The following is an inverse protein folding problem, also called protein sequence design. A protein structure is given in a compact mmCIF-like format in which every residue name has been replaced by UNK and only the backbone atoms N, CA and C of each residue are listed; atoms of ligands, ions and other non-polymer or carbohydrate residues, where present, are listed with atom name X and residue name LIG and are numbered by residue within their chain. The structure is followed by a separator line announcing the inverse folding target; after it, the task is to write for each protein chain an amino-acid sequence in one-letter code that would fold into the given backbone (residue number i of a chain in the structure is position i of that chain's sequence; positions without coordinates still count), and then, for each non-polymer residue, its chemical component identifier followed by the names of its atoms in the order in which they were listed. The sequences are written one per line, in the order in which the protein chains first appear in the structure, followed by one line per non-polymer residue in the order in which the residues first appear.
data_IF_098665906489
#
_entry.id   IF_098665906489
#
_cell.length_a   1.000
_cell.length_b   1.000
_cell.length_c   1.000
_cell.angle_alpha   90.00
_cell.angle_beta   90.00
_cell.angle_gamma   90.00
#
_symmetry.space_group_name_H-M   'P 1'
#
loop_
_entity.id
_entity.type
_entity.pdbx_description
1 polymer ?
#
# COMPACT_ATOMS: atom_id res chain seq x y z
N UNK A 1 -14.50 24.66 19.83
CA UNK A 1 -13.05 24.33 19.57
C UNK A 1 -13.37 23.70 17.95
N UNK A 2 -12.50 24.31 16.76
CA UNK A 2 -12.76 23.30 15.97
C UNK A 2 -12.43 22.33 15.80
N UNK A 3 -13.15 21.27 15.64
CA UNK A 3 -12.28 19.58 16.03
C UNK A 3 -11.64 19.23 14.57
N UNK A 4 -12.16 19.41 13.79
CA UNK A 4 -11.44 19.33 12.06
C UNK A 4 -10.03 20.01 11.67
N UNK A 5 -9.68 20.89 12.25
CA UNK A 5 -8.26 21.39 11.97
C UNK A 5 -7.26 20.21 13.29
N UNK A 6 -8.28 19.92 14.41
CA UNK A 6 -6.92 19.17 15.42
C UNK A 6 -7.00 18.10 15.21
N UNK A 7 -8.63 17.22 14.34
CA UNK A 7 -8.35 15.36 13.84
C UNK A 7 -7.80 15.75 12.80
N UNK A 8 -7.10 16.32 12.16
CA UNK A 8 -6.24 16.36 11.04
C UNK A 8 -4.72 16.76 11.17
N UNK A 9 -4.37 17.69 12.29
CA UNK A 9 -3.38 17.77 12.95
C UNK A 9 -2.38 16.44 13.64
N UNK A 10 -3.58 16.08 14.51
CA UNK A 10 -3.29 14.46 15.09
C UNK A 10 -3.24 13.46 14.00
N UNK A 11 -3.68 13.13 12.98
CA UNK A 11 -3.55 12.37 12.11
C UNK A 11 -2.15 12.55 11.36
N UNK A 12 -1.93 13.45 10.41
CA UNK A 12 -0.83 13.64 10.42
C UNK A 12 0.70 13.71 11.42
N UNK A 13 0.47 13.85 12.11
CA UNK A 13 1.71 13.66 13.52
C UNK A 13 2.25 12.49 13.74
N UNK A 14 0.83 11.28 13.63
CA UNK A 14 1.11 9.80 14.20
C UNK A 14 1.18 9.21 12.74
N UNK A 15 0.47 9.52 11.77
CA UNK A 15 1.55 9.14 10.27
C UNK A 15 3.30 9.25 10.49
N UNK A 16 3.54 10.63 10.47
CA UNK A 16 4.79 10.56 10.38
C UNK A 16 5.32 9.87 11.55
N UNK A 17 5.25 9.56 12.53
CA UNK A 17 5.82 9.04 13.97
C UNK A 17 5.69 7.81 13.47
N UNK A 18 4.46 7.14 12.65
CA UNK A 18 4.45 5.73 12.08
C UNK A 18 5.81 5.45 11.21
N UNK A 19 5.75 6.25 10.20
CA UNK A 19 6.25 6.02 9.16
C UNK A 19 7.82 6.09 9.48
N UNK A 20 8.41 7.00 10.64
CA UNK A 20 9.90 6.96 10.94
C UNK A 20 10.05 5.61 12.51
N UNK A 21 8.79 5.49 12.64
CA UNK A 21 8.79 4.24 13.69
C UNK A 21 9.24 2.93 12.59
N UNK A 22 8.08 2.76 11.44
CA UNK A 22 8.25 1.88 10.50
C UNK A 22 9.62 2.27 9.79
N UNK A 23 9.95 2.90 9.39
CA UNK A 23 11.54 2.86 8.68
C UNK A 23 12.45 2.27 9.58
N UNK A 24 12.71 3.24 10.84
CA UNK A 24 13.79 2.75 11.72
C UNK A 24 13.85 0.99 12.10
N UNK A 25 12.82 0.20 12.30
CA UNK A 25 12.36 -0.76 12.74
C UNK A 25 12.83 -2.05 11.63
N UNK A 26 12.37 -1.38 10.23
CA UNK A 26 12.57 -1.79 9.30
C UNK A 26 14.06 -1.91 8.80
N UNK A 27 14.82 -1.28 9.24
CA UNK A 27 16.17 -0.74 8.76
C UNK A 27 17.25 -1.86 9.98
N UNK A 28 16.72 -2.38 10.78
CA UNK A 28 16.98 -3.41 11.93
C UNK A 28 17.26 -4.95 11.35
N UNK A 29 18.33 -5.65 12.29
CA UNK A 29 18.43 -7.19 11.38
C UNK A 29 17.23 -7.61 11.71
N UNK A 30 16.09 -8.01 12.16
CA UNK A 30 14.60 -8.14 12.36
C UNK A 30 14.21 -7.89 11.47
N UNK A 31 14.36 -6.60 10.79
CA UNK A 31 13.18 -5.82 9.75
C UNK A 31 13.73 -6.14 8.66
N UNK A 32 14.82 -6.33 8.38
CA UNK A 32 15.43 -7.00 7.06
C UNK A 32 15.29 -8.44 7.24
N UNK A 33 15.56 -8.69 7.97
CA UNK A 33 15.39 -10.89 7.75
C UNK A 33 13.24 -10.82 7.38
N UNK A 34 12.81 -9.77 8.16
CA UNK A 34 11.38 -9.94 7.92
C UNK A 34 10.76 -9.69 6.36
N UNK A 35 11.70 -8.66 6.01
CA UNK A 35 11.89 -8.32 4.36
C UNK A 35 12.31 -8.95 3.23
N UNK A 36 13.70 -9.88 3.77
CA UNK A 36 13.75 -10.87 2.78
C UNK A 36 12.93 -11.84 2.75
N UNK A 37 12.37 -12.45 4.43
CA UNK A 37 11.42 -13.57 4.52
C UNK A 37 10.32 -13.20 3.59
N UNK A 38 9.58 -11.77 3.00
CA UNK A 38 8.39 -11.84 2.08
C UNK A 38 8.73 -11.77 0.73
N UNK A 39 10.50 -11.58 0.46
CA UNK A 39 10.69 -11.60 -0.89
C UNK A 39 10.91 -13.41 -1.25
N UNK A 40 11.82 -13.69 -0.56
CA UNK A 40 12.22 -15.16 -0.55
C UNK A 40 12.30 -15.93 0.41
N UNK A 41 11.39 -16.14 0.80
CA UNK A 41 11.18 -17.63 1.78
C UNK A 41 12.27 -18.62 1.82
N UNK A 42 12.65 -19.28 1.12
CA UNK A 42 13.61 -20.08 0.38
C UNK A 42 14.75 -20.05 0.75
N UNK A 43 15.54 -18.65 0.28
CA UNK A 43 17.03 -18.04 0.64
C UNK A 43 17.15 -18.05 1.84
N UNK A 44 15.97 -17.14 2.42
CA UNK A 44 16.09 -16.54 3.96
C UNK A 44 16.16 -17.98 4.79
N UNK A 45 15.60 -19.12 4.92
CA UNK A 45 15.60 -20.23 5.34
C UNK A 45 17.23 -20.81 4.86
N UNK A 46 17.42 -20.79 3.74
CA UNK A 46 18.75 -21.49 3.55
C UNK A 46 19.84 -21.25 4.33
N UNK A 47 19.60 -19.64 4.88
CA UNK A 47 21.06 -19.38 5.51
C UNK A 47 20.18 -18.95 6.66
N UNK A 48 19.85 -20.11 7.45
CA UNK A 48 19.57 -20.37 8.67
C UNK A 48 18.74 -19.34 9.39
N UNK A 49 17.51 -18.97 8.93
CA UNK A 49 16.63 -17.78 9.58
C UNK A 49 15.03 -18.72 9.75
N UNK A 50 14.72 -18.90 10.88
CA UNK A 50 13.16 -19.13 11.42
C UNK A 50 12.41 -18.33 10.32
N UNK A 51 11.99 -18.83 9.30
CA UNK A 51 10.75 -17.90 8.39
C UNK A 51 9.54 -18.13 9.04
N UNK A 52 8.91 -18.78 9.64
CA UNK A 52 7.88 -18.98 10.39
C UNK A 52 7.53 -17.99 11.59
N UNK A 53 8.53 -17.93 12.15
CA UNK A 53 8.75 -16.43 13.13
C UNK A 53 8.85 -15.62 12.69
N UNK A 54 9.39 -15.52 11.68
CA UNK A 54 9.18 -14.06 10.86
C UNK A 54 8.04 -13.49 10.19
N UNK A 55 7.27 -14.67 9.96
CA UNK A 55 5.35 -14.77 9.53
C UNK A 55 4.86 -14.08 10.23
N UNK A 56 5.05 -14.70 11.64
CA UNK A 56 3.94 -14.13 12.77
C UNK A 56 4.08 -13.15 13.48
N UNK A 57 5.54 -12.26 13.68
CA UNK A 57 5.93 -11.06 13.63
C UNK A 57 5.38 -10.07 13.00
N UNK A 58 5.62 -10.52 11.21
CA UNK A 58 5.16 -9.64 10.66
C UNK A 58 3.43 -9.24 10.90
N UNK A 59 2.70 -10.70 10.60
CA UNK A 59 1.44 -10.45 10.99
C UNK A 59 0.80 -9.85 12.36
N UNK A 60 1.64 -9.95 13.41
CA UNK A 60 1.40 -9.45 14.77
C UNK A 60 1.88 -7.76 14.48
N UNK A 61 2.69 -7.23 13.48
CA UNK A 61 3.10 -6.05 13.30
C UNK A 61 2.12 -5.64 12.64
N UNK A 62 1.47 -6.35 11.55
CA UNK A 62 0.39 -5.85 10.68
C UNK A 62 -1.15 -5.43 11.18
N UNK A 63 -1.64 -6.37 11.51
CA UNK A 63 -2.57 -6.45 12.86
C UNK A 63 -2.61 -5.55 13.85
N UNK A 64 -1.44 -5.07 14.73
CA UNK A 64 -0.88 -3.75 15.58
C UNK A 64 -1.16 -2.57 14.77
N UNK A 65 -0.57 -2.20 13.68
CA UNK A 65 -0.61 -1.04 12.74
C UNK A 65 -2.42 -1.05 12.41
N UNK A 66 -3.04 -1.95 11.92
CA UNK A 66 -4.73 -2.25 11.50
C UNK A 66 -5.44 -1.71 12.73
N UNK A 67 -5.11 -1.89 13.79
CA UNK A 67 -6.34 -1.73 14.98
C UNK A 67 -5.35 -0.61 15.50
N UNK A 68 -4.85 0.39 15.42
CA UNK A 68 -3.83 1.15 15.80
C UNK A 68 -5.12 2.61 14.94
N UNK A 69 -4.80 1.67 13.85
CA UNK A 69 -5.68 3.01 12.50
C UNK A 69 -7.15 2.73 12.80
N UNK A 70 -7.57 1.76 13.48
CA UNK A 70 -9.00 1.92 13.41
C UNK A 70 -9.19 2.42 14.69
N UNK A 71 -8.24 2.62 15.76
CA UNK A 71 -8.71 3.35 16.86
C UNK A 71 -8.30 5.07 16.56
N UNK A 72 -7.93 5.01 15.73
CA UNK A 72 -7.85 7.28 15.18
C UNK A 72 -8.78 7.43 14.77
N UNK A 73 -9.67 6.22 13.53
CA UNK A 73 -10.63 6.75 12.82
C UNK A 73 -11.66 6.60 13.71
N UNK A 74 -11.98 6.02 14.39
CA UNK A 74 -13.07 5.70 15.54
C UNK A 74 -13.19 7.12 16.63
N UNK A 75 -11.77 7.63 17.15
CA UNK A 75 -11.48 8.84 17.71
C UNK A 75 -11.88 10.03 16.85
N UNK A 76 -11.16 10.53 15.59
CA UNK A 76 -11.64 11.26 14.96
C UNK A 76 -13.56 11.55 14.55
N UNK A 77 -13.72 10.42 14.49
CA UNK A 77 -15.35 10.15 14.20
C UNK A 77 -16.18 10.11 15.74
N UNK A 78 -15.63 10.04 16.21
CA UNK A 78 -16.71 9.76 17.77
C UNK A 78 -17.60 8.68 17.94
N UNK A 79 -16.90 8.30 17.19
CA UNK A 79 -17.99 6.23 17.11
C UNK A 79 -17.30 5.71 15.84
N UNK A 80 -17.90 3.96 16.67
CA UNK A 80 -17.22 2.80 15.80
C UNK A 80 -18.27 2.16 15.35
N UNK A 81 -18.21 1.36 13.90
CA UNK A 81 -19.19 0.78 13.76
C UNK A 81 -18.27 -0.28 12.87
N UNK A 82 -18.83 -1.84 13.47
CA UNK A 82 -18.23 -3.04 12.81
C UNK A 82 -18.32 -2.54 10.70
N UNK A 83 -19.16 -2.08 10.05
CA UNK A 83 -19.42 -1.77 9.17
C UNK A 83 -18.61 -0.96 8.33
N UNK A 84 -17.86 0.05 9.21
CA UNK A 84 -16.59 1.02 8.40
C UNK A 84 -15.65 0.53 8.04
N UNK A 85 -15.41 -1.09 8.80
CA UNK A 85 -14.56 -1.66 7.92
C UNK A 85 -14.60 -2.34 6.24
N UNK A 86 -15.79 -2.56 5.90
CA UNK A 86 -16.01 -3.16 5.29
C UNK A 86 -15.79 -2.26 3.84
N UNK A 87 -15.04 -2.79 2.77
CA UNK A 87 -14.00 -1.88 1.66
C UNK A 87 -13.15 -1.36 2.16
N UNK A 88 -12.36 -1.19 3.55
CA UNK A 88 -11.02 -0.50 3.34
C UNK A 88 -9.90 -1.22 3.14
N UNK A 89 -9.91 -2.78 2.84
CA UNK A 89 -9.20 -3.19 1.78
C UNK A 89 -8.83 -3.20 0.70
N UNK A 90 -9.91 -3.13 -0.20
CA UNK A 90 -10.13 -2.50 -1.39
C UNK A 90 -9.51 -0.70 -1.44
N UNK A 91 -9.83 -0.04 -0.45
CA UNK A 91 -9.41 1.37 -0.58
C UNK A 91 -7.82 1.23 -0.43
N UNK A 92 -7.53 0.45 0.39
CA UNK A 92 -6.14 0.21 1.00
C UNK A 92 -5.19 -0.21 -0.13
N UNK A 93 -5.47 -1.07 -0.90
CA UNK A 93 -5.04 -1.46 -1.93
C UNK A 93 -5.12 -0.88 -3.10
N UNK A 94 -5.87 -0.08 -3.14
CA UNK A 94 -5.75 1.17 -4.56
C UNK A 94 -5.12 2.45 -4.25
N UNK A 95 -5.13 2.47 -3.50
CA UNK A 95 -3.84 3.51 -2.62
C UNK A 95 -2.34 3.01 -2.88
N UNK A 96 -2.40 1.67 -2.23
CA UNK A 96 -1.06 1.26 -2.51
C UNK A 96 -0.74 1.61 -4.16
N UNK A 97 -1.55 0.34 -5.01
CA UNK A 97 -1.25 0.69 -6.58
C UNK A 97 -1.27 1.80 -7.20
N UNK A 98 -1.62 3.36 -6.44
CA UNK A 98 -1.88 4.57 -7.04
C UNK A 98 -0.55 4.81 -6.34
N UNK A 99 0.25 4.82 -5.44
CA UNK A 99 1.60 4.98 -4.93
C UNK A 99 2.24 4.60 -5.90
N UNK A 100 2.26 2.94 -6.18
CA UNK A 100 3.32 2.57 -6.70
C UNK A 100 3.20 3.11 -8.37
N UNK A 101 2.09 3.23 -8.75
CA UNK A 101 2.16 3.88 -10.66
C UNK A 101 2.39 4.89 -10.40
N UNK A 102 2.48 6.07 -9.44
CA UNK A 102 3.01 7.41 -9.51
C UNK A 102 4.21 7.22 -9.21
N UNK A 103 5.11 6.84 -8.32
CA UNK A 103 6.26 7.22 -7.97
C UNK A 103 7.16 6.20 -8.63
N UNK A 104 6.50 4.99 -9.00
CA UNK A 104 7.73 3.85 -9.57
C UNK A 104 8.12 2.77 -8.64
N UNK A 105 8.58 1.83 -8.91
CA UNK A 105 8.83 0.73 -8.08
C UNK A 105 10.67 0.66 -8.15
N UNK A 106 11.44 1.83 -8.46
CA UNK A 106 12.73 1.58 -8.02
C UNK A 106 13.26 2.39 -7.46
N UNK A 107 12.91 3.24 -6.30
CA UNK A 107 12.85 4.01 -5.57
C UNK A 107 13.29 3.52 -4.15
N UNK A 108 14.27 3.76 -3.75
CA UNK A 108 14.79 3.68 -2.07
C UNK A 108 13.27 3.69 -1.06
N UNK A 109 13.40 2.64 0.10
CA UNK A 109 12.42 2.18 0.62
C UNK A 109 11.55 3.37 1.51
N UNK A 110 12.43 4.37 1.48
CA UNK A 110 11.80 5.70 2.53
C UNK A 110 10.43 6.30 1.09
N UNK A 111 11.16 6.09 -0.31
CA UNK A 111 10.20 6.69 -0.74
C UNK A 111 8.75 5.73 -1.54
N UNK A 112 8.83 4.51 -0.95
CA UNK A 112 7.80 3.65 -1.17
C UNK A 112 6.93 3.98 -0.30
N UNK A 113 7.36 3.88 1.06
CA UNK A 113 6.46 4.17 1.93
C UNK A 113 5.35 5.61 1.75
N UNK A 114 6.44 6.34 1.66
CA UNK A 114 6.04 7.87 1.52
C UNK A 114 4.76 7.82 0.14
N UNK A 115 5.05 7.02 -0.76
CA UNK A 115 4.32 6.57 -2.24
C UNK A 115 2.99 6.15 -1.52
N UNK A 116 2.93 5.55 -0.55
CA UNK A 116 1.48 4.98 -0.18
C UNK A 116 0.86 6.16 0.51
N UNK A 117 1.43 6.98 1.42
CA UNK A 117 0.79 7.85 1.79
C UNK A 117 0.18 8.95 1.03
N UNK A 118 1.21 9.15 0.17
CA UNK A 118 0.57 9.95 -0.99
C UNK A 118 -0.41 9.31 -1.98
N UNK A 119 -0.14 8.45 -2.38
CA UNK A 119 -1.25 7.26 -2.84
C UNK A 119 -2.53 7.83 -2.16
N UNK A 120 -2.54 7.25 -0.75
CA UNK A 120 -3.62 7.14 -0.26
C UNK A 120 -4.51 8.80 -0.21
N UNK A 121 -3.48 9.63 -0.35
CA UNK A 121 -4.17 11.69 -0.36
C UNK A 121 -4.71 11.18 -1.75
N UNK A 122 -4.19 11.09 -2.77
CA UNK A 122 -5.12 10.76 -4.02
C UNK A 122 -6.06 10.75 -4.32
N UNK A 123 -6.29 9.16 -4.14
CA UNK A 123 -7.54 8.84 -3.74
C UNK A 123 -8.33 9.28 -3.12
N UNK A 124 -8.19 9.68 -2.01
CA UNK A 124 -9.12 10.41 -1.18
C UNK A 124 -9.88 11.84 -2.33
N UNK A 125 -8.98 12.32 -2.94
CA UNK A 125 -9.05 13.62 -3.37
C UNK A 125 -9.97 12.89 -4.51
N UNK A 126 -9.62 12.05 -5.42
CA UNK A 126 -10.15 11.78 -6.37
C UNK A 126 -11.71 11.46 -6.00
N UNK A 127 -12.05 10.48 -5.19
CA UNK A 127 -13.50 10.20 -4.36
C UNK A 127 -14.16 11.72 -3.85
N UNK A 128 -13.56 12.54 -3.37
CA UNK A 128 -14.05 13.92 -2.96
C UNK A 128 -14.69 14.74 -4.14
N UNK A 129 -13.98 14.55 -5.23
CA UNK A 129 -14.36 15.18 -6.27
C UNK A 129 -15.64 14.48 -6.96
N UNK A 130 -15.36 13.29 -7.23
CA UNK A 130 -16.43 11.95 -7.37
C UNK A 130 -18.21 12.50 -6.59
N UNK A 131 -17.67 12.44 -5.16
CA UNK A 131 -19.07 12.78 -4.45
C UNK A 131 -19.31 14.26 -4.71
N UNK A 132 -18.89 15.48 -5.06
CA UNK A 132 -19.19 16.75 -5.36
C UNK A 132 -19.94 16.57 -6.77
N UNK A 133 -19.48 15.24 -8.04
CA UNK A 133 -20.10 15.52 -9.11
C UNK A 133 -21.77 14.79 -8.76
N UNK A 134 -22.00 14.53 -7.16
CA UNK A 134 -24.05 14.01 -7.05
C UNK A 134 -23.35 12.66 -7.22
N UNK A 135 -22.89 11.74 -7.21
CA UNK A 135 -22.73 10.69 -7.14
C UNK A 135 -23.05 9.98 -6.21
N UNK A 136 -24.14 8.91 -6.33
CA UNK A 136 -25.05 8.25 -5.12
C UNK A 136 -23.17 7.69 -4.42
N UNK A 137 -23.59 7.29 -3.17
CA UNK A 137 -22.66 6.61 -1.87
C UNK A 137 -22.97 4.84 -2.47
N UNK A 138 -23.76 4.66 -3.11
CA UNK A 138 -23.71 3.38 -3.79
C UNK A 138 -22.71 2.87 -4.75
N UNK A 139 -22.81 4.27 -5.45
CA UNK A 139 -21.69 3.77 -7.07
C UNK A 139 -20.53 4.22 -6.91
N UNK A 140 -20.01 4.78 -5.38
CA UNK A 140 -18.84 4.95 -5.10
C UNK A 140 -18.11 3.33 -4.89
N UNK A 141 -18.62 2.12 -4.62
CA UNK A 141 -18.06 1.00 -4.86
C UNK A 141 -17.79 0.47 -6.10
N UNK A 142 -18.81 0.81 -6.99
CA UNK A 142 -18.74 0.69 -8.81
C UNK A 142 -17.22 1.50 -9.16
N UNK A 143 -17.26 2.47 -8.70
CA UNK A 143 -16.23 3.69 -9.38
C UNK A 143 -14.71 2.85 -8.84
N UNK A 144 -14.72 2.67 -7.29
CA UNK A 144 -13.79 2.42 -6.50
C UNK A 144 -12.49 1.03 -7.23
N UNK A 145 -14.24 0.03 -7.49
CA UNK A 145 -13.54 -1.01 -8.72
C UNK A 145 -12.96 -0.88 -9.64
N UNK A 146 -13.66 0.33 -10.40
CA UNK A 146 -12.74 0.92 -12.23
C UNK A 146 -11.78 1.40 -12.00
N UNK A 147 -11.91 2.09 -10.85
CA UNK A 147 -10.05 3.28 -10.73
C UNK A 147 -9.01 1.70 -10.19
N UNK A 148 -9.25 0.68 -8.99
CA UNK A 148 -8.88 0.14 -9.37
C UNK A 148 -8.16 -1.09 -10.69
N UNK A 149 -9.02 -1.26 -10.67
CA UNK A 149 -8.92 -2.17 -12.64
C UNK A 149 -8.29 -1.63 -13.54
N UNK A 150 -8.47 0.19 -13.77
CA UNK A 150 -7.54 0.74 -14.67
C UNK A 150 -6.59 0.70 -13.90
N UNK A 151 -5.68 0.74 -12.66
CA UNK A 151 -4.41 1.11 -11.74
C UNK A 151 -4.14 -0.15 -11.83
N UNK A 152 -4.16 -1.30 -11.69
CA UNK A 152 -3.59 -2.64 -11.91
C UNK A 152 -3.50 -2.68 -13.61
N UNK A 153 -4.25 -2.30 -14.61
CA UNK A 153 -4.17 -2.59 -15.98
C UNK A 153 -2.88 -1.63 -16.32
N UNK A 154 -2.49 -1.06 -15.90
CA UNK A 154 -1.17 0.39 -16.23
C UNK A 154 0.06 -0.42 -15.90
N UNK A 155 0.22 -1.43 -14.86
CA UNK A 155 2.04 -2.17 -14.96
C UNK A 155 1.62 -3.39 -15.43
N UNK A 156 0.00 -3.83 -15.88
CA UNK A 156 0.62 -5.08 -16.62
C UNK A 156 0.79 -4.89 -18.26
N UNK A 157 -0.26 -3.74 -18.68
CA UNK A 157 0.19 -3.37 -20.38
C UNK A 157 1.76 -3.14 -20.33
N UNK A 158 2.25 -2.50 -19.19
CA UNK A 158 3.63 -1.84 -19.53
C UNK A 158 4.73 -3.15 -19.30
N UNK A 159 4.41 -4.11 -18.64
CA UNK A 159 5.07 -5.22 -18.79
C UNK A 159 4.93 -6.15 -20.18
N UNK A 160 3.86 -6.19 -20.52
CA UNK A 160 3.89 -7.03 -21.44
C UNK A 160 4.46 -6.12 -23.19
N UNK A 161 4.31 -5.18 -22.47
CA UNK A 161 5.24 -4.24 -23.74
C UNK A 161 6.89 -4.11 -23.73
N UNK A 162 7.32 -4.10 -22.86
CA UNK A 162 8.47 -4.55 -22.32
C UNK A 162 9.16 -6.17 -22.35
N UNK A 163 8.25 -7.09 -22.54
CA UNK A 163 8.35 -8.27 -23.14
C UNK A 163 8.77 -8.83 -24.61
N UNK A 164 7.31 -7.87 -25.32
CA UNK A 164 7.50 -7.69 -27.00
C UNK A 164 8.86 -7.54 -27.47
N UNK A 165 9.72 -6.77 -27.03
CA UNK A 165 10.50 -5.46 -27.67
C UNK A 165 11.85 -6.67 -27.17
N UNK A 166 11.85 -7.59 -26.62
CA UNK A 166 13.34 -8.63 -26.04
C UNK A 166 13.34 -10.14 -27.04
N UNK A 167 12.22 -10.09 -27.54
CA UNK A 167 12.02 -11.47 -28.27
C UNK A 167 12.32 -11.59 -29.74
N UNK A 168 13.11 -10.66 -30.66
CA UNK A 168 13.51 -11.18 -31.55
C UNK A 168 14.85 -10.94 -31.72
N UNK A 169 15.81 -11.17 -30.57
CA UNK A 169 17.26 -11.02 -30.84
C UNK A 169 18.37 -12.56 -30.52
N UNK A 170 16.98 -13.51 -29.74
CA UNK A 170 17.11 -14.97 -29.58
C UNK A 170 16.92 -15.95 -30.88
N UNK A 171 16.22 -15.52 -31.85
CA UNK A 171 15.74 -16.89 -33.22
C UNK A 171 17.00 -16.46 -34.51
N UNK A 172 17.88 -15.42 -34.19
CA UNK A 172 18.89 -15.69 -35.24
C UNK A 172 19.99 -15.86 -34.81
N UNK A 173 20.57 -16.27 -33.31
CA UNK A 173 21.63 -16.94 -33.26
C UNK A 173 21.57 -18.36 -33.03
N UNK A 174 20.53 -19.08 -33.37
CA UNK A 174 20.30 -20.33 -33.42
C UNK A 174 20.50 -20.98 -34.93
N UNK A 175 20.30 -20.26 -35.47
CA UNK A 175 20.46 -20.38 -37.59
C UNK A 175 21.66 -19.95 -37.97
N UNK A 176 22.77 -20.12 -37.18
CA UNK A 176 24.25 -19.67 -37.77
C UNK A 176 25.17 -20.64 -36.99
#
# INVERSE_FOLDING_TARGET
INTVPASLITGVIFSVVLIAALYWFLGTEIGSALRATGNNERMVRAVGVDTDKMKVAGLMLSNGLIALSGALVAQSQGYADVMMGQGTIVIGLASIILGEVIFGHHIAFWWSLMGIVLGSVVYRIIIAVVLQLGLKSTDLKLLTAIIVVLALSIPVIKKKTHRRTAAPAASEEKNA
#
